data_IF_409080516932
#
_entry.id   IF_409080516932
#
_cell.length_a   1.000
_cell.length_b   1.000
_cell.length_c   1.000
_cell.angle_alpha   90.00
_cell.angle_beta   90.00
_cell.angle_gamma   90.00
#
_symmetry.space_group_name_H-M   'P 1'
#
loop_
_entity.id
_entity.type
_entity.pdbx_description
1 polymer ?
#
# COMPACT_ATOMS: atom_id res chain seq x y z
N UNK A 1 7.79 14.08 16.43
CA UNK A 1 7.30 15.27 15.99
C UNK A 1 6.78 14.74 14.75
N UNK A 2 5.58 14.76 14.94
CA UNK A 2 4.59 14.74 13.50
C UNK A 2 5.32 15.92 12.66
N UNK A 3 5.48 15.54 11.47
CA UNK A 3 5.48 16.89 10.47
C UNK A 3 4.26 16.12 8.91
N UNK A 4 3.35 17.06 10.03
CA UNK A 4 1.81 16.92 8.87
C UNK A 4 2.14 18.25 8.36
N UNK A 5 2.62 18.54 6.81
CA UNK A 5 2.38 19.90 6.34
C UNK A 5 0.46 20.60 6.63
N UNK A 6 0.70 21.44 6.88
CA UNK A 6 -0.67 22.46 7.31
C UNK A 6 -1.91 21.93 6.34
N UNK A 7 -1.98 21.24 5.65
CA UNK A 7 -3.14 20.49 4.82
C UNK A 7 -4.07 19.20 4.93
N UNK A 8 -3.41 18.51 6.25
CA UNK A 8 -3.65 17.30 6.72
C UNK A 8 -3.64 16.55 5.49
N UNK A 9 -3.23 16.29 4.41
CA UNK A 9 -2.81 15.93 3.81
C UNK A 9 -0.93 14.40 3.84
N UNK A 10 -1.60 13.28 3.88
CA UNK A 10 -0.80 12.03 4.01
C UNK A 10 0.00 11.49 2.79
N UNK A 11 1.57 11.47 2.57
CA UNK A 11 2.29 11.27 1.65
C UNK A 11 3.00 10.37 2.34
N UNK A 12 3.27 9.42 1.15
CA UNK A 12 3.91 8.05 1.57
C UNK A 12 4.98 7.69 -0.10
N UNK A 13 5.82 8.16 -0.11
CA UNK A 13 7.02 8.07 -1.19
C UNK A 13 7.57 6.73 -0.92
N UNK A 14 7.66 6.04 0.14
CA UNK A 14 8.79 4.86 0.69
C UNK A 14 10.55 5.03 0.33
N UNK A 15 10.98 6.48 0.43
CA UNK A 15 12.26 6.89 0.41
C UNK A 15 13.15 6.56 1.42
N UNK A 16 11.88 6.71 2.56
CA UNK A 16 12.95 6.68 3.93
C UNK A 16 12.16 5.37 4.37
N UNK A 17 13.13 4.96 5.74
CA UNK A 17 12.32 3.95 6.63
C UNK A 17 12.47 4.76 7.94
N UNK A 18 11.33 4.42 8.65
CA UNK A 18 10.33 3.35 8.84
C UNK A 18 9.38 3.78 7.31
N UNK A 19 8.86 2.78 6.46
CA UNK A 19 7.66 2.68 5.71
C UNK A 19 6.40 4.07 5.68
N UNK A 20 6.44 5.29 6.20
CA UNK A 20 5.62 6.10 6.84
C UNK A 20 5.07 5.80 7.37
N UNK A 21 4.84 4.44 8.45
CA UNK A 21 4.11 3.37 9.52
C UNK A 21 3.11 2.81 9.08
N UNK A 22 3.71 2.23 7.52
CA UNK A 22 2.98 1.69 7.03
C UNK A 22 3.46 -0.10 8.16
N UNK A 23 2.43 -1.08 8.12
CA UNK A 23 2.28 -2.19 8.75
C UNK A 23 2.21 -3.52 7.82
N UNK A 24 3.20 -4.51 7.82
CA UNK A 24 2.77 -5.61 7.35
C UNK A 24 1.43 -6.21 7.90
N UNK A 25 0.47 -7.03 7.86
CA UNK A 25 0.05 -8.04 8.36
C UNK A 25 0.60 -8.91 8.86
N UNK A 26 0.32 -9.69 9.73
CA UNK A 26 1.03 -10.98 9.90
C UNK A 26 0.12 -11.78 9.90
N UNK A 27 -1.20 -11.81 9.40
CA UNK A 27 -1.91 -13.40 9.34
C UNK A 27 -2.19 -13.37 7.60
N UNK A 28 -1.52 -12.92 7.04
CA UNK A 28 -1.62 -13.41 5.65
C UNK A 28 -0.67 -14.35 5.28
N UNK A 29 -0.22 -14.33 3.81
CA UNK A 29 0.74 -15.72 3.49
C UNK A 29 2.16 -15.21 3.19
N UNK A 30 2.40 -14.07 2.68
CA UNK A 30 4.18 -12.95 2.70
C UNK A 30 3.34 -12.25 3.01
N UNK A 31 4.90 -11.09 3.07
CA UNK A 31 5.21 -9.79 3.06
C UNK A 31 5.56 -9.10 1.96
N UNK A 32 4.98 -7.60 1.63
CA UNK A 32 5.54 -6.98 0.94
C UNK A 32 7.16 -6.23 1.23
N UNK A 33 7.53 -6.32 -0.27
CA UNK A 33 9.14 -6.22 0.18
C UNK A 33 9.04 -4.36 -0.29
N UNK A 34 10.04 -3.48 0.48
CA UNK A 34 10.90 -2.25 0.07
C UNK A 34 11.19 -2.44 -1.11
N UNK A 35 11.51 -1.96 -2.34
CA UNK A 35 12.11 -2.52 -3.40
C UNK A 35 12.93 -1.36 -3.93
N UNK A 36 13.82 -1.29 -4.63
CA UNK A 36 14.22 -0.39 -5.56
C UNK A 36 14.86 -1.28 -7.19
N UNK A 37 14.60 -0.58 -7.87
CA UNK A 37 15.37 -1.07 -9.51
C UNK A 37 16.99 -1.17 -9.21
N UNK A 38 17.26 -0.80 -8.67
CA UNK A 38 19.16 -0.59 -8.49
C UNK A 38 19.66 -1.64 -7.66
N UNK A 39 18.80 -1.78 -6.57
CA UNK A 39 19.02 -3.26 -6.07
C UNK A 39 18.04 -4.50 -6.04
N UNK A 40 17.77 -4.64 -7.77
CA UNK A 40 16.74 -5.78 -7.86
C UNK A 40 17.93 -6.94 -7.62
N UNK A 41 18.15 -8.12 -7.08
CA UNK A 41 18.48 -9.17 -6.69
C UNK A 41 18.51 -10.16 -8.16
N UNK A 42 18.91 -11.78 -7.49
CA UNK A 42 18.54 -12.62 -8.62
C UNK A 42 17.20 -13.75 -8.55
N UNK A 43 16.28 -12.80 -7.32
CA UNK A 43 15.00 -13.40 -7.04
C UNK A 43 13.48 -12.94 -7.64
N UNK A 44 13.60 -12.26 -8.80
CA UNK A 44 12.86 -11.24 -9.24
C UNK A 44 12.54 -12.04 -10.16
N UNK A 45 11.36 -12.10 -11.17
CA UNK A 45 10.95 -12.77 -12.42
C UNK A 45 11.21 -11.91 -14.01
N UNK A 46 12.44 -12.10 -14.40
CA UNK A 46 12.86 -11.32 -15.51
C UNK A 46 12.10 -11.08 -16.47
N UNK A 47 11.93 -9.33 -17.21
CA UNK A 47 11.19 -9.05 -18.37
C UNK A 47 9.78 -8.65 -17.60
N UNK A 48 9.84 -8.50 -16.17
CA UNK A 48 8.97 -8.24 -15.18
C UNK A 48 9.50 -6.13 -14.70
N UNK A 49 8.47 -5.57 -14.80
CA UNK A 49 9.06 -3.59 -13.79
C UNK A 49 8.94 -3.75 -12.52
N UNK A 50 8.48 -2.43 -11.97
CA UNK A 50 9.05 -1.51 -12.64
C UNK A 50 10.40 -0.99 -13.05
N UNK A 51 10.89 -0.51 -13.76
CA UNK A 51 12.86 0.24 -14.04
C UNK A 51 13.04 1.04 -13.29
N UNK A 52 11.91 1.59 -12.64
CA UNK A 52 12.17 2.90 -11.64
C UNK A 52 10.64 3.10 -10.30
N UNK A 53 11.09 3.85 -9.46
CA UNK A 53 10.20 4.15 -8.52
C UNK A 53 8.93 5.44 -9.72
N UNK A 54 7.95 5.91 -9.12
CA UNK A 54 6.95 6.81 -9.20
C UNK A 54 7.74 8.06 -9.99
N UNK A 55 9.05 8.40 -9.51
CA UNK A 55 9.30 9.20 -10.37
C UNK A 55 10.08 9.05 -11.45
N UNK A 56 10.30 7.70 -11.86
CA UNK A 56 11.06 6.98 -12.71
C UNK A 56 12.78 7.09 -12.43
N UNK A 57 12.89 7.12 -10.99
CA UNK A 57 14.39 7.24 -10.45
C UNK A 57 14.42 5.09 -10.43
N UNK A 58 16.02 5.02 -10.94
CA UNK A 58 16.07 3.32 -10.36
C UNK A 58 16.41 3.76 -9.02
N UNK A 59 17.13 3.87 -8.29
CA UNK A 59 17.31 4.23 -7.02
C UNK A 59 15.98 4.42 -6.13
N UNK A 60 15.26 5.32 -6.32
CA UNK A 60 13.63 5.15 -5.77
C UNK A 60 13.20 4.22 -5.02
N UNK A 61 12.41 4.16 -4.10
CA UNK A 61 11.72 2.97 -3.91
C UNK A 61 10.21 3.08 -3.60
N UNK A 62 10.01 1.84 -3.89
CA UNK A 62 8.50 1.64 -4.05
C UNK A 62 8.18 0.07 -3.56
N UNK A 63 6.60 -0.27 -2.81
CA UNK A 63 6.77 -1.34 -2.32
C UNK A 63 6.67 -2.54 -3.59
N UNK A 64 6.96 -3.55 -3.35
CA UNK A 64 6.62 -4.92 -4.48
C UNK A 64 6.29 -6.12 -3.89
N UNK A 65 6.11 -6.86 -4.61
CA UNK A 65 5.69 -8.49 -4.17
C UNK A 65 5.91 -9.16 -5.69
N UNK A 66 6.72 -10.13 -5.20
CA UNK A 66 7.27 -11.61 -6.17
C UNK A 66 5.82 -12.43 -6.04
N UNK A 67 5.63 -12.50 -6.75
CA UNK A 67 4.18 -13.69 -7.64
C UNK A 67 4.41 -14.66 -8.30
N UNK A 68 5.47 -14.80 -8.42
CA UNK A 68 5.88 -15.60 -9.28
C UNK A 68 6.72 -16.92 -8.07
N UNK A 69 6.89 -18.14 -8.90
CA UNK A 69 7.66 -19.47 -8.37
C UNK A 69 8.51 -18.88 -6.86
N UNK A 70 8.25 -19.80 -5.45
CA UNK A 70 7.57 -20.44 -5.43
C UNK A 70 5.84 -19.87 -4.74
N UNK A 71 5.50 -19.07 -4.60
CA UNK A 71 4.27 -18.53 -4.67
C UNK A 71 2.93 -19.15 -5.08
N UNK A 72 2.68 -19.93 -4.48
CA UNK A 72 1.24 -20.37 -5.13
C UNK A 72 -0.04 -19.53 -5.29
N UNK A 73 -0.86 -20.00 -6.14
CA UNK A 73 -2.62 -19.51 -5.74
C UNK A 73 -2.99 -19.36 -4.88
N UNK A 74 -3.97 -17.81 -4.80
CA UNK A 74 -4.76 -17.64 -3.56
C UNK A 74 -3.54 -17.17 -2.41
N UNK A 75 -2.43 -17.05 -2.61
CA UNK A 75 -1.54 -16.59 -1.80
C UNK A 75 -1.37 -14.80 -1.73
N UNK A 76 -1.87 -14.40 -0.69
CA UNK A 76 -2.25 -13.02 0.03
C UNK A 76 -1.22 -12.14 0.36
N UNK A 77 -0.52 -11.09 0.38
CA UNK A 77 -0.32 -10.44 0.90
C UNK A 77 -1.02 -8.65 0.95
N UNK A 78 -0.60 -8.64 2.46
CA UNK A 78 -1.68 -7.00 2.84
C UNK A 78 -0.86 -5.81 3.37
N UNK A 79 -0.46 -4.73 2.94
CA UNK A 79 0.31 -3.53 3.62
C UNK A 79 -0.88 -3.19 4.49
N UNK A 80 -0.74 -2.58 5.61
CA UNK A 80 -1.93 -1.90 6.31
C UNK A 80 -1.32 -0.54 6.77
N UNK A 81 -2.10 0.39 6.19
CA UNK A 81 -1.59 1.98 6.53
C UNK A 81 -1.75 2.49 7.81
N UNK A 82 -1.11 3.85 8.32
CA UNK A 82 -1.45 3.58 9.25
C UNK A 82 -3.24 4.53 9.41
N UNK A 83 -3.59 4.60 10.98
CA UNK A 83 -4.81 5.21 10.87
C UNK A 83 -4.90 6.80 11.00
N UNK A 84 -6.22 7.10 9.86
CA UNK A 84 -6.81 8.25 9.95
C UNK A 84 -7.88 8.95 10.34
N UNK A 85 -8.08 9.64 11.23
CA UNK A 85 -8.83 10.20 12.21
C UNK A 85 -9.88 10.76 10.92
N UNK A 86 -11.10 10.60 10.62
CA UNK A 86 -12.12 11.04 10.13
C UNK A 86 -13.14 11.63 10.77
N UNK A 87 -12.99 11.89 11.82
CA UNK A 87 -13.74 12.80 12.88
C UNK A 87 -14.04 14.22 12.02
N UNK A 88 -15.50 14.22 11.92
CA UNK A 88 -16.11 15.59 11.41
C UNK A 88 -15.30 16.87 12.11
N UNK A 89 -14.34 17.79 11.18
CA UNK A 89 -14.26 19.33 12.09
C UNK A 89 -14.99 20.19 12.74
N UNK A 90 -16.26 19.82 12.50
CA UNK A 90 -17.37 20.74 13.25
C UNK A 90 -18.41 19.72 13.70
N UNK A 91 -18.66 19.73 15.00
CA UNK A 91 -19.79 18.77 15.14
C UNK A 91 -21.32 19.53 15.28
N UNK A 92 -21.04 20.80 15.48
CA UNK A 92 -22.25 21.40 14.87
C UNK A 92 -23.25 22.08 13.82
N UNK A 93 -22.44 21.57 12.86
CA UNK A 93 -23.04 21.59 11.70
C UNK A 93 -22.56 21.17 10.42
N UNK A 94 -23.92 20.41 10.03
CA UNK A 94 -23.49 19.28 8.83
C UNK A 94 -23.99 20.22 7.72
N UNK A 95 -22.94 21.23 7.20
CA UNK A 95 -24.26 21.49 5.54
C UNK A 95 -22.97 20.84 4.73
N UNK A 96 -21.86 19.93 4.83
CA UNK A 96 -20.78 19.47 4.01
C UNK A 96 -20.20 18.47 4.73
N UNK A 97 -20.51 16.90 4.47
CA UNK A 97 -19.77 15.91 5.33
C UNK A 97 -18.02 16.33 4.76
N UNK A 98 -17.24 16.02 5.95
CA UNK A 98 -15.98 15.89 5.29
C UNK A 98 -15.29 14.84 4.07
N UNK A 99 -15.72 15.04 2.93
CA UNK A 99 -14.69 14.52 1.93
C UNK A 99 -13.28 13.70 1.96
N UNK A 100 -13.02 12.88 1.90
CA UNK A 100 -11.37 12.47 2.16
C UNK A 100 -11.32 11.47 0.96
N UNK A 101 -10.23 11.78 -0.26
CA UNK A 101 -9.50 11.74 -1.03
C UNK A 101 -7.96 10.62 -1.28
N UNK A 102 -8.48 9.60 -1.59
CA UNK A 102 -7.04 8.43 -1.84
C UNK A 102 -6.64 8.06 -2.97
N UNK A 103 -5.49 8.43 -2.82
CA UNK A 103 -4.70 8.17 -4.44
C UNK A 103 -3.19 7.30 -4.11
N UNK A 104 -2.98 5.99 -4.85
CA UNK A 104 -1.81 5.84 -5.29
C UNK A 104 -1.88 5.40 -6.25
N UNK A 105 -0.47 5.30 -6.63
CA UNK A 105 -0.02 4.82 -8.04
C UNK A 105 0.60 2.99 -8.02
N UNK A 106 0.31 2.32 -8.90
CA UNK A 106 0.61 0.82 -8.92
C UNK A 106 1.23 0.38 -10.69
N UNK A 107 1.87 -0.33 -10.68
CA UNK A 107 2.39 -0.91 -11.62
C UNK A 107 2.63 -2.88 -11.35
N UNK A 108 2.00 -2.75 -12.78
CA UNK A 108 1.40 -4.27 -13.15
C UNK A 108 1.96 -4.70 -14.57
N UNK A 109 3.16 -4.94 -15.22
CA UNK A 109 3.83 -5.37 -16.20
C UNK A 109 4.53 -6.93 -15.88
N UNK A 110 3.80 -7.94 -17.35
CA UNK A 110 4.72 -9.13 -17.26
C UNK A 110 3.98 -9.76 -17.85
N UNK A 111 4.07 -11.06 -18.57
CA UNK A 111 3.22 -11.74 -19.53
C UNK A 111 2.58 -13.03 -18.87
N UNK A 112 2.80 -13.32 -17.51
CA UNK A 112 1.70 -14.02 -17.11
C UNK A 112 0.96 -12.96 -15.95
N UNK A 113 0.95 -12.15 -16.01
CA UNK A 113 0.36 -10.94 -14.98
C UNK A 113 -1.00 -11.13 -16.01
N UNK A 114 -2.24 -12.56 -15.57
CA UNK A 114 -3.31 -12.60 -15.78
C UNK A 114 -4.32 -11.34 -14.61
N UNK A 115 -5.80 -11.32 -14.65
CA UNK A 115 -6.62 -10.64 -14.62
C UNK A 115 -6.00 -10.38 -12.40
N UNK A 116 -4.81 -10.06 -12.27
CA UNK A 116 -4.35 -9.18 -10.85
C UNK A 116 -5.40 -8.26 -10.60
N UNK A 117 -6.13 -8.66 -9.38
CA UNK A 117 -6.82 -7.89 -8.05
C UNK A 117 -6.06 -7.38 -7.28
N UNK A 118 -5.78 -6.10 -7.53
CA UNK A 118 -5.38 -5.00 -6.30
C UNK A 118 -7.05 -5.02 -5.83
N UNK A 119 -7.12 -5.14 -4.58
CA UNK A 119 -8.03 -4.85 -3.32
C UNK A 119 -7.48 -3.93 -2.68
N UNK A 120 -8.29 -2.68 -1.59
CA UNK A 120 -8.25 -1.88 -1.11
C UNK A 120 -9.32 -2.10 -0.36
N UNK A 121 -9.24 -2.16 0.75
CA UNK A 121 -10.54 -2.76 1.67
C UNK A 121 -10.36 -0.90 3.13
N UNK A 122 -11.35 -0.59 3.69
CA UNK A 122 -11.72 0.54 4.20
C UNK A 122 -11.91 0.74 5.10
N UNK A 123 -11.72 -0.12 6.48
CA UNK A 123 -12.38 -0.48 7.62
C UNK A 123 -12.50 0.68 8.54
N UNK A 124 -13.33 0.95 9.00
CA UNK A 124 -13.85 2.22 10.29
C UNK A 124 -14.06 0.76 11.47
N UNK A 125 -13.35 2.03 12.13
CA UNK A 125 -12.98 1.27 13.70
C UNK A 125 -13.02 2.61 14.40
N UNK A 126 -14.28 2.03 16.02
CA UNK A 126 -14.07 2.99 17.00
C UNK A 126 -13.12 3.16 18.01
N UNK A 127 -12.51 4.42 17.99
CA UNK A 127 -11.29 4.46 19.04
C UNK A 127 -11.62 5.13 20.33
N UNK A 128 -12.34 3.78 21.28
CA UNK A 128 -13.20 4.24 22.83
C UNK A 128 -12.18 5.27 23.32
N UNK A 129 -10.61 5.43 23.29
CA UNK A 129 -9.71 6.57 23.88
C UNK A 129 -10.18 7.87 23.58
N UNK A 130 -10.59 8.34 22.29
CA UNK A 130 -10.71 9.23 22.05
C UNK A 130 -11.83 10.00 21.14
N UNK A 131 -12.57 8.47 21.14
CA UNK A 131 -13.89 9.06 21.19
C UNK A 131 -14.23 9.05 19.41
N UNK A 132 -13.41 8.74 18.27
CA UNK A 132 -13.40 9.02 16.75
C UNK A 132 -13.64 8.01 16.18
N UNK A 133 -13.75 8.28 15.00
CA UNK A 133 -13.86 7.35 13.75
C UNK A 133 -12.53 6.99 13.40
N UNK A 134 -11.50 5.82 13.44
CA UNK A 134 -10.54 5.97 12.69
C UNK A 134 -10.75 4.99 11.53
N UNK A 135 -9.91 5.12 10.83
CA UNK A 135 -9.85 4.58 8.90
C UNK A 135 -8.86 4.14 8.53
N UNK A 136 -8.41 2.92 8.48
CA UNK A 136 -7.24 2.40 7.63
C UNK A 136 -7.35 1.91 6.16
N UNK A 137 -6.74 1.73 5.70
CA UNK A 137 -6.43 1.03 4.32
C UNK A 137 -5.57 -0.30 4.40
N UNK A 138 -6.46 -1.64 3.52
CA UNK A 138 -5.63 -2.42 3.38
C UNK A 138 -5.48 -2.88 1.96
N UNK A 139 -4.00 -2.83 1.38
CA UNK A 139 -3.72 -3.18 0.21
C UNK A 139 -3.70 -4.77 -0.02
N UNK A 140 -4.41 -5.11 -0.47
CA UNK A 140 -4.02 -6.68 -0.74
C UNK A 140 -4.05 -7.33 -2.63
N UNK A 141 -3.01 -8.05 -2.80
CA UNK A 141 -3.04 -8.66 -3.83
C UNK A 141 -2.85 -10.21 -3.61
N UNK A 142 -3.39 -10.78 -5.01
CA UNK A 142 -3.49 -12.19 -4.86
C UNK A 142 -2.33 -12.95 -5.98
N UNK A 143 -1.99 -13.80 -5.38
CA UNK A 143 -1.04 -14.43 -6.14
C UNK A 143 -1.36 -15.46 -7.14
N UNK A 144 -1.14 -15.54 -8.03
CA UNK A 144 -2.05 -16.51 -9.50
C UNK A 144 -0.82 -16.82 -9.96
N UNK A 145 -1.05 -18.38 -10.10
CA UNK A 145 0.05 -19.36 -10.36
C UNK A 145 -0.46 -19.63 -12.01
N UNK A 146 0.23 -18.84 -12.96
CA UNK A 146 0.34 -19.60 -14.53
C UNK A 146 1.58 -19.77 -15.01
N UNK A 147 2.39 -20.49 -14.76
CA UNK A 147 3.63 -20.71 -15.56
C UNK A 147 3.22 -21.88 -16.51
N UNK A 148 3.41 -21.57 -17.39
CA UNK A 148 4.20 -21.96 -18.60
C UNK A 148 4.84 -21.00 -19.43
#
# INVERSE_FOLDING_TARGET
GFLTRASGEFHCSFEEEPICMFTQDKNDDFDWTRHSAATRDTKYTPNTGPSGDRSGSKQGFYMYIETSRPRKEGEVARLVSPFFNVAPKNPYGITNPPAYCFGFFFHMYGKHIGKKNISVFFPLTHNSKTQTKDMFLVFSVFSLQYII
#
